data_IF_739925018516
#
_entry.id   IF_739925018516
#
_cell.length_a   1.000
_cell.length_b   1.000
_cell.length_c   1.000
_cell.angle_alpha   90.00
_cell.angle_beta   90.00
_cell.angle_gamma   90.00
#
_symmetry.space_group_name_H-M   'P 1'
#
loop_
_entity.id
_entity.type
_entity.pdbx_description
1 polymer ?
#
# COMPACT_ATOMS: atom_id res chain seq x y z
N UNK A 1 7.17 28.78 -10.48
CA UNK A 1 6.48 27.45 -10.28
C UNK A 1 7.74 26.53 -9.81
N UNK A 2 7.16 26.27 -8.38
CA UNK A 2 7.88 24.65 -7.77
C UNK A 2 7.61 23.76 -8.72
N UNK A 3 8.47 23.11 -9.70
CA UNK A 3 8.79 21.80 -9.80
C UNK A 3 9.01 20.96 -8.82
N UNK A 4 7.68 20.01 -8.15
CA UNK A 4 8.45 18.69 -7.05
C UNK A 4 8.68 17.78 -8.17
N UNK A 5 9.77 17.01 -7.61
CA UNK A 5 10.12 15.45 -7.95
C UNK A 5 10.04 14.95 -7.13
N UNK A 6 9.98 13.61 -7.59
CA UNK A 6 10.65 12.37 -6.62
C UNK A 6 10.74 10.97 -7.50
N UNK A 7 12.24 10.87 -7.26
CA UNK A 7 13.01 9.53 -7.74
C UNK A 7 13.11 8.49 -6.98
N UNK A 8 12.19 7.58 -7.09
CA UNK A 8 12.74 6.37 -6.20
C UNK A 8 12.90 4.99 -6.75
N UNK A 9 13.83 4.67 -6.29
CA UNK A 9 13.75 3.06 -6.35
C UNK A 9 12.54 2.09 -5.73
N UNK A 10 11.80 0.87 -6.41
CA UNK A 10 11.06 0.25 -5.39
C UNK A 10 11.52 -0.16 -3.86
N UNK A 11 11.05 0.49 -3.03
CA UNK A 11 11.41 0.08 -1.72
C UNK A 11 10.59 -1.58 -0.81
N UNK A 12 11.29 -2.67 -0.69
CA UNK A 12 9.71 -3.59 -0.50
C UNK A 12 9.28 -2.97 1.65
N UNK A 13 9.75 -2.39 1.99
CA UNK A 13 9.52 -1.50 3.24
C UNK A 13 8.61 -0.96 2.99
N UNK A 14 8.45 0.28 2.33
CA UNK A 14 7.28 1.00 2.08
C UNK A 14 6.24 -0.04 1.69
N UNK A 15 6.20 -0.76 0.60
CA UNK A 15 5.03 -1.36 0.36
C UNK A 15 4.56 -2.15 1.23
N UNK A 16 5.32 -2.62 2.30
CA UNK A 16 5.20 -3.68 3.48
C UNK A 16 4.29 -3.07 4.28
N UNK A 17 5.05 -1.72 4.95
CA UNK A 17 4.05 -0.50 5.54
C UNK A 17 2.39 0.15 4.91
N UNK A 18 2.63 0.19 3.86
CA UNK A 18 1.28 0.54 3.02
C UNK A 18 0.13 -1.01 2.74
N UNK A 19 0.93 -2.17 2.69
CA UNK A 19 0.23 -3.53 2.58
C UNK A 19 -0.34 -3.38 4.35
N UNK A 20 0.45 -3.79 4.97
CA UNK A 20 0.07 -3.69 6.79
C UNK A 20 -1.23 -2.47 7.18
N UNK A 21 -0.62 -1.04 6.76
CA UNK A 21 -1.77 -0.42 7.18
C UNK A 21 -3.16 0.06 6.81
N UNK A 22 -3.11 -0.03 5.27
CA UNK A 22 -4.07 0.16 4.36
C UNK A 22 -4.71 -0.98 3.35
N UNK A 23 -3.72 -1.59 2.18
CA UNK A 23 -4.07 -2.43 1.10
C UNK A 23 -4.24 -3.93 1.82
N UNK A 24 -4.05 -4.32 3.03
CA UNK A 24 -4.42 -5.67 3.73
C UNK A 24 -5.26 -5.29 5.09
N UNK A 25 -5.71 -4.39 4.57
CA UNK A 25 -6.76 -3.87 6.38
C UNK A 25 -8.00 -5.19 6.73
N UNK A 26 -8.47 -5.32 5.37
CA UNK A 26 -9.67 -6.25 5.43
C UNK A 26 -8.98 -7.67 5.71
N UNK A 27 -7.91 -8.00 5.07
CA UNK A 27 -7.16 -9.81 5.19
C UNK A 27 -6.98 -9.63 7.03
N UNK A 28 -6.15 -8.56 7.48
CA UNK A 28 -6.26 -8.18 9.22
C UNK A 28 -7.06 -8.56 9.77
N UNK A 29 -8.63 -7.89 9.32
CA UNK A 29 -10.09 -7.96 10.14
C UNK A 29 -10.24 -9.82 10.16
N UNK A 30 -10.50 -10.37 8.69
CA UNK A 30 -10.50 -11.56 8.91
C UNK A 30 -9.40 -12.58 9.87
N UNK A 31 -8.67 -12.12 9.92
CA UNK A 31 -7.02 -12.59 10.60
C UNK A 31 -7.43 -13.14 12.28
N UNK A 32 -7.73 -11.36 12.99
CA UNK A 32 -8.43 -11.44 14.29
C UNK A 32 -9.79 -12.43 14.06
N UNK A 33 -10.90 -12.26 12.81
CA UNK A 33 -11.91 -12.68 13.50
C UNK A 33 -11.72 -14.56 13.06
N UNK A 34 -10.90 -14.95 12.35
CA UNK A 34 -10.58 -16.08 12.35
C UNK A 34 -10.39 -17.03 13.60
N UNK A 35 -9.25 -15.93 14.42
CA UNK A 35 -8.78 -16.32 16.03
C UNK A 35 -9.55 -16.52 16.39
N UNK A 36 -10.78 -15.45 16.93
CA UNK A 36 -11.76 -15.37 17.76
C UNK A 36 -12.81 -17.17 17.52
N UNK A 37 -12.70 -17.16 16.25
CA UNK A 37 -13.76 -18.52 15.84
C UNK A 37 -13.47 -19.41 16.60
N UNK A 38 -11.95 -19.36 16.00
CA UNK A 38 -11.06 -20.83 16.16
C UNK A 38 -11.04 -21.38 17.88
N UNK A 39 -10.87 -19.60 18.75
CA UNK A 39 -11.38 -20.04 20.27
C UNK A 39 -12.46 -20.48 20.89
N UNK A 40 -13.48 -20.23 19.92
CA UNK A 40 -14.78 -20.03 20.26
C UNK A 40 -15.15 -21.30 20.17
N UNK A 41 -14.89 -22.26 18.72
CA UNK A 41 -14.87 -23.57 18.51
C UNK A 41 -14.41 -24.32 19.48
N UNK A 42 -13.25 -24.21 20.26
CA UNK A 42 -12.22 -24.80 20.91
C UNK A 42 -12.95 -24.97 22.14
N UNK A 43 -13.38 -23.94 22.72
CA UNK A 43 -14.30 -23.97 23.83
C UNK A 43 -15.52 -25.05 23.63
N UNK A 44 -16.22 -25.05 22.92
CA UNK A 44 -17.72 -25.48 22.42
C UNK A 44 -17.08 -26.93 22.67
N UNK A 45 -16.11 -27.69 21.48
CA UNK A 45 -15.61 -28.75 21.76
C UNK A 45 -15.37 -29.24 23.12
N UNK A 46 -14.49 -28.56 24.19
CA UNK A 46 -14.14 -28.81 25.59
C UNK A 46 -15.20 -28.84 26.06
N UNK A 47 -16.15 -27.82 26.35
CA UNK A 47 -17.82 -27.56 27.23
C UNK A 47 -18.69 -29.45 26.52
N UNK A 48 -18.68 -29.37 25.20
CA UNK A 48 -19.82 -30.45 24.85
C UNK A 48 -19.40 -32.25 24.21
N UNK A 49 -17.71 -31.74 24.77
CA UNK A 49 -17.32 -33.38 24.48
C UNK A 49 -16.93 -33.45 22.72
N UNK A 50 -17.62 -32.11 21.64
CA UNK A 50 -17.71 -32.89 20.47
C UNK A 50 -16.26 -32.21 19.77
N UNK A 51 -16.17 -33.70 18.77
CA UNK A 51 -14.54 -32.85 18.51
C UNK A 51 -14.89 -31.93 16.79
N UNK A 52 -13.74 -30.65 17.43
CA UNK A 52 -14.11 -29.73 16.81
C UNK A 52 -12.90 -28.93 15.89
N UNK A 53 -11.62 -30.07 16.39
CA UNK A 53 -10.32 -30.26 15.36
C UNK A 53 -10.60 -29.52 14.74
N UNK A 54 -11.10 -30.26 13.44
CA UNK A 54 -10.77 -29.66 11.79
C UNK A 54 -11.64 -28.25 11.71
N UNK A 55 -12.02 -27.90 12.65
CA UNK A 55 -12.73 -26.34 12.56
C UNK A 55 -11.59 -25.71 12.82
N UNK A 56 -11.55 -25.76 14.08
CA UNK A 56 -10.58 -24.98 14.57
C UNK A 56 -8.82 -24.83 13.68
N UNK A 57 -8.20 -26.40 13.61
CA UNK A 57 -7.37 -26.27 12.40
C UNK A 57 -7.56 -25.24 10.88
N UNK A 58 -9.10 -25.14 10.72
CA UNK A 58 -9.45 -24.87 9.46
C UNK A 58 -8.87 -23.20 10.08
N UNK A 59 -9.33 -22.42 10.78
CA UNK A 59 -9.82 -21.15 11.49
C UNK A 59 -8.37 -21.05 11.48
N UNK A 60 -7.63 -21.80 12.40
CA UNK A 60 -6.27 -21.43 12.46
C UNK A 60 -5.14 -20.78 11.30
N UNK A 61 -5.32 -22.47 10.62
CA UNK A 61 -4.83 -21.71 9.10
C UNK A 61 -5.44 -20.49 8.32
N UNK A 62 -6.59 -20.16 8.17
CA UNK A 62 -7.39 -18.62 7.54
C UNK A 62 -6.27 -17.82 8.07
N UNK A 63 -6.17 -17.67 9.83
CA UNK A 63 -5.62 -16.68 10.46
C UNK A 63 -4.22 -17.03 10.03
N UNK A 64 -3.33 -17.73 9.92
CA UNK A 64 -1.97 -17.56 9.30
C UNK A 64 -1.63 -17.15 8.07
N UNK A 65 -2.72 -17.26 7.00
CA UNK A 65 -2.58 -17.06 5.48
C UNK A 65 -3.10 -16.09 5.80
N UNK A 66 -4.05 -15.43 6.45
CA UNK A 66 -4.23 -13.53 6.31
C UNK A 66 -3.33 -12.69 6.91
N UNK A 67 -2.48 -13.27 7.69
CA UNK A 67 -1.27 -12.45 8.38
C UNK A 67 -0.43 -12.52 7.18
N UNK A 68 0.12 -13.11 6.72
CA UNK A 68 1.61 -13.89 5.94
C UNK A 68 1.37 -13.54 4.27
N UNK A 69 0.02 -13.10 4.16
CA UNK A 69 -0.61 -12.68 3.03
C UNK A 69 0.77 -11.24 1.72
N UNK A 70 0.34 -9.87 3.35
CA UNK A 70 0.58 -8.82 2.80
C UNK A 70 2.39 -9.25 2.15
N UNK A 71 2.99 -10.14 2.92
CA UNK A 71 4.71 -10.48 2.88
C UNK A 71 4.65 -10.82 1.23
N UNK A 72 4.16 -11.76 1.01
CA UNK A 72 4.00 -12.76 -0.17
C UNK A 72 3.54 -12.04 -0.93
N UNK A 73 2.63 -11.12 -1.17
CA UNK A 73 1.79 -10.26 -2.18
C UNK A 73 3.51 -9.36 -2.66
N UNK A 74 4.06 -8.82 -1.22
CA UNK A 74 4.99 -7.96 -1.77
C UNK A 74 6.01 -8.40 -2.52
N UNK A 75 6.19 -9.59 -2.13
CA UNK A 75 7.65 -10.56 -2.81
C UNK A 75 7.10 -10.60 -4.21
N UNK A 76 6.24 -11.34 -4.20
CA UNK A 76 5.61 -11.29 -5.85
C UNK A 76 5.64 -10.63 -6.41
N UNK A 77 5.21 -8.72 -6.37
CA UNK A 77 4.85 -8.01 -6.83
C UNK A 77 6.11 -7.67 -7.45
N UNK A 78 7.22 -7.34 -6.40
CA UNK A 78 8.61 -7.40 -6.55
C UNK A 78 9.11 -8.35 -7.55
N UNK A 79 8.96 -9.12 -7.09
CA UNK A 79 9.43 -10.08 -8.28
C UNK A 79 8.83 -9.99 -10.11
N UNK A 80 7.75 -9.78 -10.17
CA UNK A 80 7.19 -9.59 -11.40
C UNK A 80 7.32 -7.90 -12.01
N UNK A 81 8.12 -7.03 -11.26
CA UNK A 81 8.48 -5.91 -11.46
C UNK A 81 9.84 -6.26 -12.29
N UNK A 82 10.80 -6.87 -11.20
CA UNK A 82 12.08 -7.41 -11.67
C UNK A 82 11.96 -8.12 -13.49
N UNK A 83 11.25 -9.06 -13.36
CA UNK A 83 10.75 -9.96 -14.63
C UNK A 83 10.12 -9.06 -15.76
N UNK A 84 9.84 -8.10 -15.72
CA UNK A 84 9.24 -7.05 -16.60
C UNK A 84 10.51 -6.29 -17.11
N UNK A 85 11.09 -5.93 -16.42
CA UNK A 85 12.40 -4.77 -16.81
C UNK A 85 13.72 -5.73 -16.66
N UNK A 86 13.63 -7.22 -17.25
CA UNK A 86 14.64 -7.73 -17.70
C UNK A 86 15.79 -8.14 -16.82
N UNK A 87 15.47 -7.83 -15.20
CA UNK A 87 15.58 -8.78 -13.65
C UNK A 87 16.60 -7.29 -12.86
N UNK A 88 16.59 -6.21 -13.20
CA UNK A 88 16.66 -4.73 -12.45
C UNK A 88 15.24 -4.39 -12.00
N UNK A 89 15.03 -3.78 -10.68
CA UNK A 89 14.12 -2.76 -10.44
C UNK A 89 14.28 -1.31 -10.99
N UNK A 90 13.33 -0.82 -11.76
CA UNK A 90 13.11 0.46 -12.38
C UNK A 90 13.24 1.64 -11.41
N UNK A 91 14.02 2.47 -11.88
CA UNK A 91 13.79 3.71 -11.24
C UNK A 91 12.52 4.88 -11.82
N UNK A 92 11.44 4.67 -10.63
CA UNK A 92 10.15 5.69 -10.81
C UNK A 92 10.32 6.93 -10.54
N UNK A 93 10.16 7.80 -11.51
CA UNK A 93 10.69 9.08 -11.47
C UNK A 93 8.83 10.01 -11.94
N UNK A 94 8.47 10.49 -11.14
CA UNK A 94 7.27 11.37 -10.22
C UNK A 94 7.77 12.84 -10.63
N UNK A 95 6.97 13.29 -11.20
CA UNK A 95 7.13 14.88 -11.73
C UNK A 95 5.36 15.80 -11.47
N UNK A 96 5.33 16.31 -10.73
CA UNK A 96 4.30 17.33 -10.24
C UNK A 96 4.73 19.05 -10.98
N UNK A 97 4.25 19.16 -12.26
CA UNK A 97 4.28 20.22 -13.11
C UNK A 97 2.24 20.86 -12.83
N UNK A 98 1.84 20.72 -14.00
CA UNK A 98 0.39 20.98 -14.29
C UNK A 98 -0.52 19.92 -14.11
N UNK A 99 0.30 18.78 -14.37
CA UNK A 99 -0.60 17.11 -13.96
C UNK A 99 0.77 16.42 -13.64
N UNK A 100 0.14 15.17 -13.14
CA UNK A 100 1.29 14.79 -12.26
C UNK A 100 1.95 13.35 -13.04
N UNK A 101 2.78 13.60 -13.57
CA UNK A 101 3.58 12.26 -14.65
C UNK A 101 4.62 11.51 -13.91
N UNK A 102 3.87 10.28 -13.97
CA UNK A 102 4.23 8.90 -13.79
C UNK A 102 5.42 8.22 -14.94
N UNK A 103 6.82 8.49 -14.89
CA UNK A 103 7.54 7.46 -15.90
C UNK A 103 8.45 6.81 -15.07
N UNK A 104 8.49 5.60 -15.67
CA UNK A 104 8.74 4.05 -14.55
C UNK A 104 10.00 3.54 -16.11
N UNK A 105 11.44 4.20 -15.96
CA UNK A 105 12.32 4.09 -17.10
C UNK A 105 12.35 5.18 -17.57
N UNK A 106 12.44 5.21 -19.22
CA UNK A 106 12.47 6.19 -20.00
C UNK A 106 11.34 6.54 -21.13
N UNK A 107 9.98 5.48 -19.97
CA UNK A 107 8.56 6.19 -21.09
C UNK A 107 7.94 6.40 -20.28
N UNK A 108 7.09 7.57 -20.25
CA UNK A 108 5.81 7.97 -19.63
C UNK A 108 4.65 6.83 -19.21
N UNK A 109 4.45 6.62 -18.22
CA UNK A 109 3.85 5.13 -17.68
C UNK A 109 2.46 5.72 -18.01
N UNK A 110 2.04 7.13 -17.30
CA UNK A 110 0.85 7.70 -17.26
C UNK A 110 0.83 8.75 -16.78
N UNK A 111 -0.51 9.42 -17.02
CA UNK A 111 -0.64 10.90 -16.26
C UNK A 111 -1.77 10.86 -15.24
N UNK A 112 -1.69 11.85 -14.76
CA UNK A 112 -2.48 12.00 -13.95
C UNK A 112 -3.50 13.16 -13.25
N UNK A 113 -4.87 14.16 -13.31
CA UNK A 113 -4.89 15.22 -12.89
C UNK A 113 -4.99 15.45 -11.60
N UNK A 114 -4.39 16.24 -10.80
CA UNK A 114 -4.96 16.74 -9.49
C UNK A 114 -6.50 16.58 -9.00
N UNK A 115 -7.25 16.97 -9.92
CA UNK A 115 -8.77 16.79 -9.41
C UNK A 115 -8.74 15.55 -9.43
N UNK A 116 -8.46 14.43 -10.36
CA UNK A 116 -8.50 12.83 -10.08
C UNK A 116 -7.69 12.26 -8.37
N UNK A 117 -7.18 13.12 -7.91
CA UNK A 117 -6.67 12.16 -6.31
C UNK A 117 -7.76 12.24 -5.89
N UNK A 118 -7.84 11.27 -4.93
CA UNK A 118 -9.28 11.18 -4.25
C UNK A 118 -8.61 10.78 -2.74
N UNK A 119 -7.34 10.47 -2.63
CA UNK A 119 -6.64 10.15 -1.17
C UNK A 119 -5.51 10.53 -1.20
N UNK A 120 -5.16 11.03 -0.40
CA UNK A 120 -3.92 11.18 -0.07
C UNK A 120 -3.29 10.59 1.61
N UNK A 121 -2.37 9.62 1.50
CA UNK A 121 -2.06 8.96 2.73
C UNK A 121 -0.43 9.17 3.37
N UNK A 122 -0.31 9.92 4.40
CA UNK A 122 0.97 9.74 5.01
C UNK A 122 1.58 8.64 5.89
N UNK A 123 2.01 8.16 5.73
CA UNK A 123 2.99 6.83 6.08
C UNK A 123 4.31 7.15 7.27
N UNK A 124 4.45 6.15 8.28
CA UNK A 124 6.18 7.05 8.50
C UNK A 124 7.25 6.85 7.10
N UNK A 125 7.07 5.51 6.56
CA UNK A 125 8.27 5.31 5.59
C UNK A 125 7.92 5.84 3.98
N UNK A 126 6.92 6.42 3.54
CA UNK A 126 5.96 6.74 2.37
C UNK A 126 5.09 7.37 2.29
N UNK A 127 4.61 8.47 1.44
CA UNK A 127 3.55 9.06 0.97
C UNK A 127 2.80 8.11 -0.39
N UNK A 128 1.32 8.00 0.27
CA UNK A 128 1.02 7.58 -1.25
C UNK A 128 -0.29 8.22 -1.44
N UNK A 129 -0.53 8.63 -2.80
CA UNK A 129 -1.70 9.40 -3.77
C UNK A 129 -2.33 7.99 -4.19
N UNK A 130 -3.77 8.29 -4.36
CA UNK A 130 -4.59 7.02 -4.65
C UNK A 130 -5.43 7.87 -5.47
N UNK A 131 -5.96 7.78 -6.65
CA UNK A 131 -6.79 8.18 -7.66
C UNK A 131 -8.21 8.06 -7.61
N UNK A 132 -9.07 8.41 -7.88
CA UNK A 132 -11.10 8.03 -7.94
C UNK A 132 -10.54 6.57 -8.88
N UNK A 133 -10.03 6.41 -9.99
CA UNK A 133 -9.67 5.46 -10.54
C UNK A 133 -8.81 4.40 -9.67
N UNK A 134 -8.64 4.62 -8.65
CA UNK A 134 -7.85 3.17 -7.83
C UNK A 134 -6.37 2.81 -8.13
N UNK A 135 -5.87 4.35 -8.92
CA UNK A 135 -4.87 3.82 -9.43
C UNK A 135 -3.87 4.18 -8.02
N UNK A 136 -2.83 4.24 -7.88
CA UNK A 136 -1.54 4.30 -6.75
C UNK A 136 -0.22 4.79 -6.64
N UNK A 137 -0.06 5.72 -6.50
CA UNK A 137 1.24 6.63 -6.71
C UNK A 137 1.44 6.21 -4.97
N UNK A 138 3.23 5.92 -5.44
CA UNK A 138 3.77 6.09 -4.30
C UNK A 138 4.81 6.72 -4.20
N UNK A 139 5.20 7.43 -3.06
CA UNK A 139 6.30 8.54 -2.80
C UNK A 139 7.04 7.78 -1.69
N UNK A 140 8.53 8.19 -1.85
CA UNK A 140 9.39 8.48 -1.21
C UNK A 140 9.86 9.44 -0.40
N UNK A 141 9.52 9.57 0.60
CA UNK A 141 9.85 10.87 1.62
C UNK A 141 11.06 11.71 1.13
N UNK A 142 12.44 10.61 1.58
CA UNK A 142 13.82 10.82 1.36
C UNK A 142 14.52 11.34 -0.52
N UNK A 143 13.61 10.95 -1.26
CA UNK A 143 13.65 11.22 -2.28
C UNK A 143 12.72 12.61 -3.16
N UNK A 144 12.59 13.47 -2.71
CA UNK A 144 11.91 14.87 -3.23
C UNK A 144 13.32 15.66 -3.49
N UNK A 145 13.01 16.43 -4.44
CA UNK A 145 13.46 17.27 -5.20
C UNK A 145 12.51 18.09 -5.53
N UNK A 146 13.19 19.53 -5.28
CA UNK A 146 12.36 21.13 -5.85
C UNK A 146 11.97 21.64 -4.07
N UNK A 147 12.03 20.47 -2.78
CA UNK A 147 11.43 21.77 -2.17
C UNK A 147 11.62 20.63 -1.05
N UNK A 148 10.67 20.65 0.29
CA UNK A 148 10.85 19.87 1.18
C UNK A 148 9.10 18.95 1.22
N UNK A 149 9.37 17.80 1.88
CA UNK A 149 7.91 17.65 2.13
C UNK A 149 6.96 18.01 2.77
N UNK A 150 6.88 18.78 3.66
CA UNK A 150 5.66 19.87 4.25
C UNK A 150 5.27 21.20 3.09
N UNK A 151 6.49 21.14 2.46
CA UNK A 151 5.71 22.07 0.92
C UNK A 151 5.41 21.30 0.17
N UNK A 152 5.60 20.17 -0.14
CA UNK A 152 4.82 19.25 -0.97
C UNK A 152 3.55 18.92 -0.56
N UNK A 153 3.56 18.83 0.87
CA UNK A 153 2.10 18.85 1.30
C UNK A 153 0.78 19.89 1.54
N UNK A 154 1.99 20.91 1.51
CA UNK A 154 0.98 22.22 0.99
C UNK A 154 0.38 22.41 0.19
N UNK A 155 1.46 22.51 -1.12
CA UNK A 155 1.36 22.21 -2.54
C UNK A 155 -0.12 21.72 -2.28
N UNK A 156 -0.28 20.23 -2.39
CA UNK A 156 -0.95 19.16 -2.94
C UNK A 156 -2.33 19.82 -2.00
N UNK A 157 -2.48 20.35 -0.83
CA UNK A 157 -3.91 20.84 -0.29
C UNK A 157 -4.33 21.65 -0.91
N UNK A 158 -3.40 22.57 -1.80
CA UNK A 158 -3.88 23.77 -2.35
C UNK A 158 -4.63 23.15 -3.66
N UNK A 159 -3.74 22.06 -4.31
CA UNK A 159 -3.66 21.73 -5.78
C UNK A 159 -5.55 20.68 -5.83
N UNK A 160 -5.32 19.97 -4.73
CA UNK A 160 -5.98 18.68 -4.03
C UNK A 160 -7.37 19.20 -3.05
N UNK A 161 -8.47 20.00 -3.27
CA UNK A 161 -9.00 20.39 -1.83
C UNK A 161 -9.80 19.26 -1.55
N UNK A 162 -10.61 18.87 -2.77
CA UNK A 162 -11.50 17.50 -2.76
C UNK A 162 -10.72 16.32 -1.77
N UNK A 163 -9.33 15.90 -2.07
CA UNK A 163 -8.71 15.02 -1.90
C UNK A 163 -8.81 14.81 -0.42
N UNK A 164 -9.28 13.71 0.18
CA UNK A 164 -9.07 13.08 1.82
C UNK A 164 -7.43 12.65 2.11
N UNK A 165 -6.92 13.67 3.06
CA UNK A 165 -5.85 13.92 3.55
C UNK A 165 -5.58 12.86 5.07
N UNK A 166 -5.31 12.33 5.12
CA UNK A 166 -4.94 10.64 5.92
C UNK A 166 -2.94 10.98 6.53
N UNK A 167 -2.78 10.61 8.22
CA UNK A 167 -1.92 10.10 8.53
C UNK A 167 -1.69 9.01 9.05
N UNK A 168 -0.72 8.43 9.34
CA UNK A 168 -1.02 7.15 10.18
C UNK A 168 0.41 6.30 10.30
#
# INVERSE_FOLDING_TARGET
MNHFENNYMYSREIVLEYQYKIGARRMLIWCVLSLVLAIAYAIIGAVTGRDTLLVVVAFLAVAVYSAVYPYFFTKKSEKMLMERNGGQIPVTQIRFGEEIDVTEGDTVDFTVEYRDLSKITVLKKGIFLVTRGRRGIMLDPDSFTGGTVEEFMAFLKEKCPNAVFETK
#
